data_IF_649428221952
#
_entry.id   IF_649428221952
#
_cell.length_a   1.000
_cell.length_b   1.000
_cell.length_c   1.000
_cell.angle_alpha   90.00
_cell.angle_beta   90.00
_cell.angle_gamma   90.00
#
_symmetry.space_group_name_H-M   'P 1'
#
loop_
_entity.id
_entity.type
_entity.pdbx_description
1 polymer ?
#
# COMPACT_ATOMS: atom_id res chain seq x y z
N UNK A 1 1.62 -0.80 -23.64
CA UNK A 1 0.37 -1.21 -22.77
C UNK A 1 0.43 -0.66 -21.31
N UNK A 2 0.46 0.22 -20.99
CA UNK A 2 0.27 0.78 -19.69
C UNK A 2 -0.63 0.06 -18.61
N UNK A 3 -0.16 -1.47 -18.23
CA UNK A 3 -1.24 -2.05 -17.21
C UNK A 3 -1.20 -1.46 -15.68
N UNK A 4 -2.38 -0.54 -15.76
CA UNK A 4 -2.55 0.18 -14.37
C UNK A 4 -2.05 -0.80 -12.97
N UNK A 5 -1.09 -0.74 -12.24
CA UNK A 5 -0.39 -1.30 -11.21
C UNK A 5 -1.46 -1.55 -10.15
N UNK A 6 -1.63 -2.79 -9.60
CA UNK A 6 -2.65 -2.69 -8.69
C UNK A 6 -1.81 -3.42 -7.36
N UNK A 7 -2.29 -3.23 -6.08
CA UNK A 7 -1.58 -4.24 -5.25
C UNK A 7 -2.35 -4.50 -3.76
N UNK A 8 -1.59 -5.24 -3.06
CA UNK A 8 -2.57 -6.14 -2.00
C UNK A 8 -1.50 -6.09 -0.78
N UNK A 9 -2.61 -5.05 0.29
CA UNK A 9 -1.81 -6.01 1.56
C UNK A 9 -1.45 -7.16 1.90
N UNK A 10 0.22 -7.32 2.26
CA UNK A 10 0.70 -8.70 2.90
C UNK A 10 0.70 -8.93 4.26
N UNK A 11 0.45 -7.77 5.02
CA UNK A 11 0.20 -7.76 6.31
C UNK A 11 -0.41 -6.89 6.88
N UNK A 12 -1.18 -7.27 8.14
CA UNK A 12 -1.57 -6.10 8.37
C UNK A 12 -1.05 -4.45 8.76
N UNK A 13 -1.83 -3.39 8.68
CA UNK A 13 -0.39 -1.98 8.65
C UNK A 13 -1.50 -0.60 8.77
N UNK A 14 -1.23 0.35 9.72
CA UNK A 14 -2.25 1.13 9.61
C UNK A 14 -1.54 3.00 8.50
N UNK A 15 -2.47 3.30 7.87
CA UNK A 15 -1.92 3.77 6.75
C UNK A 15 -2.24 5.24 7.74
N UNK A 16 -1.17 5.74 8.30
CA UNK A 16 -0.59 7.33 8.62
C UNK A 16 -1.04 8.38 7.86
N UNK A 17 -1.27 8.12 6.24
CA UNK A 17 -1.16 9.16 5.23
C UNK A 17 -2.64 9.55 4.88
N UNK A 18 -3.00 8.09 5.36
CA UNK A 18 -4.78 7.76 4.75
C UNK A 18 -5.85 7.84 6.10
N UNK A 19 -5.88 8.80 6.79
CA UNK A 19 -6.91 9.29 7.82
C UNK A 19 -6.65 8.07 8.90
N UNK A 20 -5.54 7.52 8.90
CA UNK A 20 -5.04 5.98 9.62
C UNK A 20 -6.09 4.92 9.30
N UNK A 21 -5.82 5.12 8.24
CA UNK A 21 -6.61 3.68 7.75
C UNK A 21 -6.08 2.43 7.76
N UNK A 22 -7.02 1.20 8.22
CA UNK A 22 -6.46 0.20 8.85
C UNK A 22 -6.75 -0.85 7.32
N UNK A 23 -5.52 -1.76 7.06
CA UNK A 23 -5.58 -2.39 5.89
C UNK A 23 -5.20 -3.40 6.45
N UNK A 24 -6.04 -4.50 6.18
CA UNK A 24 -5.92 -5.99 7.07
C UNK A 24 -4.89 -7.03 5.55
N UNK A 25 -4.31 -7.90 6.11
CA UNK A 25 -3.81 -9.11 4.76
C UNK A 25 -4.70 -9.64 3.88
N UNK A 26 -4.28 -9.25 3.06
CA UNK A 26 -5.14 -9.64 1.36
C UNK A 26 -6.06 -8.47 0.85
N UNK A 27 -6.60 -7.14 2.12
CA UNK A 27 -7.22 -6.30 1.16
C UNK A 27 -6.40 -5.33 -0.03
N UNK A 28 -7.41 -5.27 -0.76
CA UNK A 28 -6.77 -3.85 -1.75
C UNK A 28 -6.48 -2.60 -1.98
N UNK A 29 -5.27 -2.39 -2.21
CA UNK A 29 -4.72 -0.50 -1.69
C UNK A 29 -4.19 -0.12 -3.13
N UNK A 30 -4.55 1.08 -3.74
CA UNK A 30 -5.58 1.70 -2.34
C UNK A 30 -6.98 1.48 -2.39
N UNK A 31 -7.74 1.88 -1.51
CA UNK A 31 -9.23 1.74 -0.56
C UNK A 31 -9.36 2.98 -0.83
N UNK A 32 -10.47 3.58 -1.61
CA UNK A 32 -10.82 2.67 -2.87
C UNK A 32 -9.99 2.66 -3.57
N UNK A 33 -10.16 1.94 -5.21
CA UNK A 33 -9.08 1.57 -5.86
C UNK A 33 -8.82 2.25 -7.10
N UNK A 34 -9.61 3.44 -7.07
CA UNK A 34 -9.14 4.81 -8.39
C UNK A 34 -8.76 5.92 -7.10
N UNK A 35 -8.45 6.01 -5.70
CA UNK A 35 -7.36 6.75 -5.64
C UNK A 35 -6.18 6.80 -5.71
N UNK A 36 -5.99 8.10 -6.03
CA UNK A 36 -4.06 8.13 -6.22
C UNK A 36 -3.38 8.36 -5.02
N UNK A 37 -2.26 7.38 -4.96
CA UNK A 37 -1.56 7.72 -4.31
C UNK A 37 0.10 7.81 -4.90
N UNK A 38 0.66 8.61 -4.29
CA UNK A 38 2.34 9.39 -4.45
C UNK A 38 2.84 8.14 -4.73
N UNK A 39 4.06 8.08 -5.77
CA UNK A 39 4.49 6.95 -6.14
C UNK A 39 5.50 6.75 -5.17
N UNK A 40 6.24 7.85 -4.27
CA UNK A 40 7.44 7.76 -3.21
C UNK A 40 6.65 6.77 -1.95
N UNK A 41 4.85 6.93 -1.78
CA UNK A 41 4.43 6.39 -0.58
C UNK A 41 4.32 4.70 -1.26
N UNK A 42 3.87 4.41 -2.47
CA UNK A 42 4.43 2.91 -2.65
C UNK A 42 5.44 2.40 -2.51
N UNK A 43 6.63 3.56 -2.93
CA UNK A 43 7.76 2.50 -2.83
C UNK A 43 8.02 2.46 -1.43
N UNK A 44 7.90 3.29 -0.25
CA UNK A 44 7.63 3.03 1.04
C UNK A 44 7.01 2.01 1.32
N UNK A 45 5.94 1.52 1.32
CA UNK A 45 4.94 0.56 1.52
C UNK A 45 5.46 -0.94 0.94
N UNK A 46 6.09 -0.97 -0.44
CA UNK A 46 6.63 -1.82 -0.94
C UNK A 46 7.98 -2.38 -0.46
N UNK A 47 9.03 -1.39 0.12
CA UNK A 47 10.09 -1.89 0.76
C UNK A 47 10.34 -2.07 2.41
N UNK A 48 11.24 -1.88 3.08
CA UNK A 48 11.57 -2.08 4.36
C UNK A 48 11.66 -0.61 4.87
N UNK A 49 11.55 0.35 4.24
CA UNK A 49 11.83 1.84 4.50
C UNK A 49 10.50 2.78 4.98
N UNK A 50 9.60 1.74 5.68
CA UNK A 50 8.58 2.64 6.48
C UNK A 50 8.73 1.81 7.94
N UNK A 51 7.69 2.51 8.58
CA UNK A 51 7.87 1.98 9.64
C UNK A 51 7.80 0.78 10.42
N UNK A 52 7.30 -0.24 9.78
CA UNK A 52 7.34 -0.95 10.14
C UNK A 52 8.48 -2.43 9.49
N UNK A 53 9.27 -1.59 9.24
CA UNK A 53 11.27 -2.54 8.88
C UNK A 53 10.67 -2.81 7.93
N UNK A 54 9.41 -3.70 7.04
CA UNK A 54 9.21 -4.86 6.32
C UNK A 54 8.30 -4.02 5.09
N UNK A 55 8.32 -4.50 4.18
CA UNK A 55 7.07 -4.41 2.85
C UNK A 55 5.63 -4.65 3.39
N UNK A 56 4.50 -3.78 3.29
CA UNK A 56 3.39 -4.40 4.10
C UNK A 56 2.36 -4.43 2.69
N UNK A 57 2.61 -3.67 1.15
CA UNK A 57 1.87 -4.07 -0.13
C UNK A 57 3.07 -4.88 -1.01
N UNK A 58 2.34 -5.58 -1.71
CA UNK A 58 3.11 -6.06 -3.29
C UNK A 58 1.85 -5.63 -4.56
N UNK A 59 2.56 -6.12 -5.94
CA UNK A 59 2.05 -5.78 -6.54
C UNK A 59 1.11 -6.65 -7.42
N UNK A 60 -0.18 -7.07 -7.73
CA UNK A 60 -0.95 -8.17 -8.04
C UNK A 60 -1.20 -7.74 -9.64
#
# INVERSE_FOLDING_TARGET
MSGKKRYQAVEDFKDLQDKDKIYRKGDAFPKPGNKKVEEERLEELLSSENKMGKPVIKEI
#
